data_IF_559001113474
#
_entry.id   IF_559001113474
#
_cell.length_a   1.000
_cell.length_b   1.000
_cell.length_c   1.000
_cell.angle_alpha   90.00
_cell.angle_beta   90.00
_cell.angle_gamma   90.00
#
_symmetry.space_group_name_H-M   'P 1'
#
loop_
_entity.id
_entity.type
_entity.pdbx_description
1 polymer ?
#
# COMPACT_ATOMS: atom_id res chain seq x y z
N UNK A 1 -12.64 -19.16 -1.03
CA UNK A 1 -12.38 -18.25 -1.78
C UNK A 1 -11.58 -17.33 -1.21
N UNK A 2 -10.81 -17.16 -2.29
CA UNK A 2 -9.18 -16.30 -2.07
C UNK A 2 -9.82 -15.04 -1.81
N UNK A 3 -9.82 -14.15 -0.85
CA UNK A 3 -9.50 -12.82 -0.77
C UNK A 3 -8.45 -12.08 -1.74
N UNK A 4 -8.95 -10.69 -2.55
CA UNK A 4 -8.33 -9.84 -3.10
C UNK A 4 -7.07 -9.88 -2.72
N UNK A 5 -5.96 -9.08 -3.57
CA UNK A 5 -5.11 -8.31 -2.91
C UNK A 5 -5.62 -6.53 -3.42
N UNK A 6 -4.97 -5.76 -2.52
CA UNK A 6 -5.27 -4.69 -3.04
C UNK A 6 -3.92 -3.42 -2.23
N UNK A 7 -4.50 -2.47 -3.43
CA UNK A 7 -3.29 -1.19 -3.59
C UNK A 7 -4.03 -0.48 -3.02
N UNK A 8 -3.73 0.40 -1.76
CA UNK A 8 -4.84 1.70 -1.40
C UNK A 8 -3.49 2.92 -1.00
N UNK A 9 -4.13 3.78 -1.78
CA UNK A 9 -3.53 5.03 -0.88
C UNK A 9 -3.70 5.86 0.36
N UNK A 10 -2.67 5.88 0.60
CA UNK A 10 -2.22 6.48 2.30
C UNK A 10 -2.70 8.16 2.17
N UNK A 11 -1.92 8.82 1.48
CA UNK A 11 -2.16 10.31 1.17
C UNK A 11 -1.24 10.95 2.19
N UNK A 12 -1.60 11.97 2.38
CA UNK A 12 -0.75 12.85 3.47
C UNK A 12 -1.82 12.18 4.48
N UNK A 13 -0.36 12.58 5.91
CA UNK A 13 -1.06 12.16 7.41
C UNK A 13 -2.84 13.23 7.45
N UNK A 14 -2.83 14.12 6.75
CA UNK A 14 -4.07 14.54 6.74
C UNK A 14 -5.33 13.99 6.40
N UNK A 15 -4.92 12.86 5.75
CA UNK A 15 -5.67 12.12 5.31
C UNK A 15 -6.58 11.62 6.04
N UNK A 16 -6.15 11.04 6.96
CA UNK A 16 -6.90 10.64 8.64
C UNK A 16 -7.40 11.63 8.97
N UNK A 17 -7.53 12.69 9.28
CA UNK A 17 -8.72 14.01 9.00
C UNK A 17 -9.98 13.94 8.16
N UNK A 18 -9.19 13.63 7.21
CA UNK A 18 -10.62 14.38 6.02
C UNK A 18 -10.37 13.52 4.64
N UNK A 19 -11.15 11.80 5.07
CA UNK A 19 -10.34 10.75 4.11
C UNK A 19 -11.48 11.17 2.79
N UNK A 20 -12.46 11.83 2.61
CA UNK A 20 -13.26 12.59 1.49
C UNK A 20 -13.69 11.17 0.93
N UNK A 21 -13.59 11.21 -0.75
CA UNK A 21 -14.00 9.83 -1.29
C UNK A 21 -13.53 9.04 -1.19
N UNK A 22 -11.90 9.12 -1.22
CA UNK A 22 -11.15 7.88 -1.17
C UNK A 22 -11.49 6.83 0.22
N UNK A 23 -11.17 7.53 0.96
CA UNK A 23 -11.77 6.94 2.63
C UNK A 23 -12.97 5.87 2.68
N UNK A 24 -13.99 6.96 1.72
CA UNK A 24 -15.33 6.05 1.43
C UNK A 24 -15.28 5.13 0.78
N UNK A 25 -14.20 5.11 -0.46
CA UNK A 25 -14.21 3.72 -1.12
C UNK A 25 -13.23 2.46 -0.34
N UNK A 26 -12.47 3.24 0.11
CA UNK A 26 -12.11 2.07 1.23
C UNK A 26 -12.73 1.39 2.58
N UNK A 27 -13.75 2.07 2.90
CA UNK A 27 -14.89 1.30 3.74
C UNK A 27 -15.73 0.81 3.05
N UNK A 28 -16.05 0.97 1.56
CA UNK A 28 -17.14 0.04 1.01
C UNK A 28 -16.75 -1.29 0.45
N UNK A 29 -14.95 -1.47 -0.12
CA UNK A 29 -14.39 -2.27 -0.77
C UNK A 29 -13.98 -3.30 0.99
N UNK A 30 -14.13 -2.70 2.43
CA UNK A 30 -14.13 -3.12 3.23
C UNK A 30 -15.06 -4.31 3.90
N UNK A 31 -16.55 -3.25 3.74
CA UNK A 31 -17.65 -3.82 3.83
C UNK A 31 -18.08 -5.10 2.86
N UNK A 32 -17.55 -5.11 1.36
CA UNK A 32 -17.69 -5.89 0.42
C UNK A 32 -17.48 -7.39 0.76
N UNK A 33 -16.06 -7.43 1.11
CA UNK A 33 -14.82 -8.40 1.59
C UNK A 33 -15.56 -9.45 2.55
N UNK A 34 -15.67 -10.57 2.69
CA UNK A 34 -15.52 -11.65 3.72
C UNK A 34 -14.71 -10.97 4.84
N UNK A 35 -14.89 -11.23 6.35
CA UNK A 35 -13.57 -10.60 7.18
C UNK A 35 -12.38 -11.29 7.18
N UNK A 36 -11.27 -10.78 7.15
CA UNK A 36 -10.12 -11.49 6.69
C UNK A 36 -9.75 -11.97 8.18
N UNK A 37 -9.04 -12.91 8.00
CA UNK A 37 -8.30 -13.69 9.49
C UNK A 37 -7.27 -12.88 10.15
N UNK A 38 -6.50 -12.45 9.07
CA UNK A 38 -5.64 -11.30 9.59
C UNK A 38 -5.29 -10.38 8.49
N UNK A 39 -4.11 -9.16 8.26
CA UNK A 39 -4.25 -8.31 7.13
C UNK A 39 -2.50 -8.37 7.35
N UNK A 40 -1.78 -8.83 5.81
CA UNK A 40 -0.74 -8.39 5.59
C UNK A 40 -0.28 -7.01 4.91
N UNK A 41 0.17 -5.73 5.66
CA UNK A 41 0.13 -4.82 5.21
C UNK A 41 1.90 -4.00 5.02
N UNK A 42 2.04 -3.60 3.61
CA UNK A 42 3.60 -3.23 3.66
C UNK A 42 3.29 -1.98 2.95
N UNK A 43 4.26 -1.13 3.76
CA UNK A 43 4.37 0.37 3.74
C UNK A 43 5.41 1.02 3.55
N UNK A 44 5.68 2.02 2.43
CA UNK A 44 6.87 2.71 1.81
C UNK A 44 7.59 3.00 3.39
N UNK A 45 7.03 3.51 4.74
CA UNK A 45 7.56 4.22 5.56
C UNK A 45 8.12 2.95 5.93
N UNK A 46 8.07 2.00 6.19
CA UNK A 46 9.08 0.87 6.69
C UNK A 46 10.19 0.01 5.98
N UNK A 47 11.12 0.73 5.63
CA UNK A 47 12.41 0.00 4.66
C UNK A 47 13.12 -0.50 5.32
N UNK A 48 13.56 -1.48 4.84
CA UNK A 48 14.39 -2.49 5.14
C UNK A 48 15.60 -3.17 4.32
N UNK A 49 16.87 -3.78 4.75
CA UNK A 49 17.46 -4.67 4.01
C UNK A 49 16.86 -5.91 3.88
N UNK A 50 16.49 -6.28 4.50
CA UNK A 50 15.73 -7.75 4.11
C UNK A 50 14.53 -7.51 4.79
N UNK A 51 13.47 -8.49 4.34
CA UNK A 51 12.00 -9.01 4.83
C UNK A 51 11.78 -8.48 6.23
N UNK A 52 11.64 -7.80 6.80
CA UNK A 52 11.20 -8.10 7.88
C UNK A 52 9.24 -7.99 7.97
N UNK A 53 9.41 -9.08 9.49
CA UNK A 53 7.49 -9.16 9.85
C UNK A 53 7.54 -8.36 11.08
N UNK A 54 6.73 -7.50 11.28
CA UNK A 54 5.87 -7.70 12.91
C UNK A 54 5.51 -8.76 13.05
N UNK A 55 5.66 -8.74 14.49
CA UNK A 55 5.68 -10.10 15.31
C UNK A 55 4.99 -9.98 16.78
N UNK A 56 4.77 -8.49 17.04
CA UNK A 56 4.19 -7.80 18.46
C UNK A 56 2.77 -8.40 18.39
N UNK A 57 2.53 -8.69 19.59
CA UNK A 57 0.95 -8.28 19.80
C UNK A 57 0.59 -7.54 20.12
N UNK A 58 0.92 -6.28 20.25
CA UNK A 58 0.41 -4.64 20.36
C UNK A 58 1.14 -4.14 19.56
N UNK A 59 0.57 -3.37 18.87
CA UNK A 59 1.25 -2.62 17.77
C UNK A 59 0.73 -1.04 17.90
N UNK A 60 2.04 -0.62 18.19
CA UNK A 60 1.89 0.86 18.78
C UNK A 60 1.71 2.00 17.07
N UNK A 61 0.95 2.75 17.51
CA UNK A 61 0.62 3.83 16.26
C UNK A 61 1.74 4.82 16.03
N UNK A 62 2.39 4.98 15.05
CA UNK A 62 3.64 5.76 15.19
C UNK A 62 3.66 6.66 14.33
N UNK A 63 3.95 7.90 14.40
CA UNK A 63 3.36 9.11 13.94
C UNK A 63 5.02 9.50 13.49
N UNK A 64 5.34 9.21 12.24
CA UNK A 64 6.42 9.38 11.74
C UNK A 64 6.22 10.54 10.52
N UNK A 65 5.87 11.50 10.89
CA UNK A 65 5.68 12.75 10.48
C UNK A 65 5.58 14.15 10.85
N UNK A 66 6.21 14.95 10.65
CA UNK A 66 5.97 16.35 11.32
C UNK A 66 5.76 17.46 10.69
N UNK A 67 5.04 18.51 11.72
CA UNK A 67 4.63 20.08 11.02
C UNK A 67 3.10 19.78 11.28
N UNK A 68 2.50 18.46 10.99
CA UNK A 68 0.98 18.68 10.33
C UNK A 68 0.23 18.90 11.89
N UNK A 69 -0.58 18.82 11.91
CA UNK A 69 -2.13 19.89 12.72
C UNK A 69 -2.02 18.91 14.46
N UNK A 70 -1.85 19.55 15.41
CA UNK A 70 -1.93 18.83 16.67
C UNK A 70 -2.76 17.21 16.88
N UNK A 71 -3.91 17.64 15.92
CA UNK A 71 -5.47 16.87 16.40
C UNK A 71 -4.65 15.07 15.64
N UNK A 72 -3.89 15.26 14.88
CA UNK A 72 -3.01 14.10 13.81
C UNK A 72 -2.52 13.35 15.02
N UNK A 73 -1.69 13.88 15.79
CA UNK A 73 -0.59 12.98 17.00
C UNK A 73 -1.27 12.60 18.39
N UNK A 74 -2.71 13.13 18.20
CA UNK A 74 -4.13 12.27 19.41
C UNK A 74 -4.45 11.11 18.41
N UNK A 75 -4.42 10.95 17.19
CA UNK A 75 -5.00 9.72 16.63
C UNK A 75 -4.34 8.74 17.41
N UNK A 76 -5.14 7.48 17.66
CA UNK A 76 -4.46 6.18 18.01
C UNK A 76 -5.23 5.40 17.22
N UNK A 77 -4.73 4.09 16.64
CA UNK A 77 -5.13 3.18 15.68
C UNK A 77 -4.79 1.83 16.68
N UNK A 78 -5.40 1.37 17.67
CA UNK A 78 -5.27 0.60 18.91
C UNK A 78 -5.16 -1.13 18.00
N UNK A 79 -4.63 -1.39 16.97
CA UNK A 79 -4.51 -2.86 16.32
C UNK A 79 -3.92 -3.45 17.34
N UNK A 80 -4.52 -4.90 17.18
CA UNK A 80 -3.57 -6.26 17.80
C UNK A 80 -2.87 -6.60 16.77
N UNK A 81 -1.70 -7.33 16.83
CA UNK A 81 -0.47 -8.39 16.25
C UNK A 81 -1.38 -9.54 16.59
N UNK A 82 -0.96 -10.41 15.82
CA UNK A 82 -0.99 -11.64 15.84
C UNK A 82 0.09 -12.50 15.67
N UNK A 83 0.60 -13.02 16.39
CA UNK A 83 2.29 -13.47 16.52
C UNK A 83 2.26 -14.75 15.44
N UNK A 84 0.66 -15.91 15.72
CA UNK A 84 0.73 -16.87 14.93
C UNK A 84 0.38 -16.37 13.14
N UNK A 85 -0.35 -15.80 13.20
CA UNK A 85 -0.55 -14.76 11.81
C UNK A 85 1.06 -14.37 11.33
N UNK A 86 1.49 -14.16 12.08
CA UNK A 86 3.22 -13.47 11.60
C UNK A 86 4.17 -14.37 11.35
N UNK A 87 3.96 -15.61 11.92
CA UNK A 87 4.77 -17.19 11.49
C UNK A 87 4.33 -17.48 10.58
N UNK A 88 2.77 -17.58 9.88
CA UNK A 88 2.70 -17.71 8.57
C UNK A 88 3.50 -16.27 7.54
N UNK A 89 3.45 -16.20 7.69
CA UNK A 89 4.01 -14.88 6.50
C UNK A 89 5.41 -15.51 6.21
N UNK A 90 6.19 -14.95 7.75
CA UNK A 90 7.98 -15.44 7.82
C UNK A 90 8.27 -16.94 7.01
N UNK A 91 6.92 -17.80 7.40
CA UNK A 91 7.43 -19.29 6.62
C UNK A 91 6.95 -19.25 5.10
N UNK A 92 6.03 -18.63 4.40
CA UNK A 92 5.40 -17.71 3.55
C UNK A 92 6.98 -17.37 2.20
N UNK A 93 7.66 -16.42 2.59
CA UNK A 93 8.65 -15.97 2.78
C UNK A 93 9.65 -17.08 2.71
N UNK A 94 10.60 -17.57 3.78
CA UNK A 94 11.09 -18.63 3.42
C UNK A 94 11.25 -19.24 2.45
N UNK A 95 9.82 -20.21 2.21
CA UNK A 95 9.60 -21.04 1.60
C UNK A 95 9.64 -20.40 0.23
N UNK A 96 9.49 -19.36 0.00
CA UNK A 96 9.76 -18.62 -1.35
C UNK A 96 11.19 -18.23 -1.11
N UNK A 97 11.81 -19.07 -0.57
CA UNK A 97 13.59 -18.43 -0.59
C UNK A 97 14.16 -17.09 -0.33
N UNK A 98 13.12 -16.10 0.29
CA UNK A 98 13.52 -15.09 0.62
C UNK A 98 14.09 -15.43 2.51
N UNK A 99 15.23 -14.02 2.65
CA UNK A 99 15.62 -14.42 4.05
C UNK A 99 14.85 -13.78 4.52
N UNK A 100 14.34 -13.59 6.09
CA UNK A 100 13.24 -12.99 6.75
C UNK A 100 14.00 -12.29 8.46
N UNK A 101 13.98 -11.45 8.65
CA UNK A 101 13.62 -10.90 10.04
C UNK A 101 12.70 -10.81 10.53
N UNK A 102 12.67 -10.71 12.14
CA UNK A 102 11.77 -10.31 12.93
C UNK A 102 11.72 -9.42 13.66
N UNK A 103 10.53 -8.22 13.65
CA UNK A 103 10.62 -7.24 14.40
C UNK A 103 9.42 -7.22 15.67
N UNK A 104 9.66 -7.71 16.91
CA UNK A 104 8.25 -7.46 17.59
C UNK A 104 7.78 -6.51 18.10
N UNK A 105 8.37 -5.59 18.42
CA UNK A 105 8.69 -4.07 18.68
C UNK A 105 7.79 -3.33 17.83
N UNK A 106 7.92 -3.71 16.49
CA UNK A 106 7.77 -2.58 15.53
C UNK A 106 5.68 -2.39 15.87
N UNK A 107 5.53 -1.31 15.48
CA UNK A 107 4.27 -0.81 15.23
C UNK A 107 3.77 -0.34 13.88
N UNK A 108 2.91 0.31 13.34
CA UNK A 108 2.38 0.68 12.41
C UNK A 108 2.40 1.92 12.26
N UNK A 109 2.78 2.51 11.08
CA UNK A 109 3.44 3.77 10.46
C UNK A 109 2.48 4.33 10.12
N UNK A 110 2.42 5.54 9.39
CA UNK A 110 1.04 6.74 8.99
C UNK A 110 0.60 5.58 7.66
N UNK A 111 1.93 5.16 6.62
CA UNK A 111 1.02 4.26 5.54
C UNK A 111 0.39 3.37 6.08
N UNK A 112 0.75 2.42 6.87
CA UNK A 112 -0.16 1.77 7.22
C UNK A 112 -1.57 1.91 8.08
N UNK A 113 -1.81 2.59 9.24
CA UNK A 113 -2.60 3.03 10.41
C UNK A 113 -3.89 3.79 9.50
N UNK A 114 -3.59 4.56 8.69
CA UNK A 114 -4.38 5.91 7.99
C UNK A 114 -5.28 4.87 6.88
N UNK A 115 -4.70 4.19 6.10
CA UNK A 115 -6.11 3.15 5.19
C UNK A 115 -6.87 2.16 6.14
N UNK A 116 -5.84 1.43 7.13
CA UNK A 116 -6.40 0.83 8.28
C UNK A 116 -7.84 1.40 8.58
N UNK A 117 -7.79 2.30 9.45
CA UNK A 117 -8.36 3.07 9.64
C UNK A 117 -9.90 3.65 9.05
N UNK A 118 -9.60 3.74 7.81
CA UNK A 118 -10.62 3.81 7.10
C UNK A 118 -11.42 2.62 6.77
N UNK A 119 -10.85 1.43 6.68
CA UNK A 119 -11.31 0.40 6.54
C UNK A 119 -12.15 -0.32 7.41
N UNK A 120 -11.22 -0.51 8.58
CA UNK A 120 -11.27 -1.02 10.02
C UNK A 120 -11.47 -0.70 10.76
N UNK A 121 -12.59 0.36 11.03
CA UNK A 121 -12.23 1.90 12.31
C UNK A 121 -12.14 1.21 13.41
N UNK A 122 -12.66 -0.16 14.32
CA UNK A 122 -12.61 -0.84 15.21
C UNK A 122 -11.48 -0.87 15.60
N UNK A 123 -10.28 -1.68 14.75
CA UNK A 123 -9.09 -1.99 14.66
C UNK A 123 -8.99 -3.61 15.57
N UNK A 124 -10.17 -4.09 14.83
CA UNK A 124 -10.97 -5.64 15.37
C UNK A 124 -10.54 -6.88 14.27
N UNK A 125 -9.38 -6.64 13.17
CA UNK A 125 -8.95 -7.33 12.31
C UNK A 125 -7.11 -7.60 12.93
N UNK A 126 -6.81 -8.78 13.16
CA UNK A 126 -5.16 -8.78 13.45
C UNK A 126 -4.46 -8.37 12.17
N UNK A 127 -3.61 -7.14 12.53
CA UNK A 127 -2.36 -6.81 11.44
C UNK A 127 -1.10 -7.46 11.99
N UNK A 128 -0.62 -7.63 10.41
CA UNK A 128 0.81 -7.81 10.51
C UNK A 128 1.71 -7.00 9.61
N UNK A 129 1.91 -6.14 10.03
CA UNK A 129 3.05 -5.13 8.94
C UNK A 129 4.17 -6.14 8.81
N UNK A 130 4.68 -5.80 7.46
CA UNK A 130 5.67 -6.26 6.56
C UNK A 130 6.42 -5.14 5.70
N UNK A 131 7.79 -5.13 6.35
CA UNK A 131 8.96 -3.92 5.81
C UNK A 131 8.97 -3.96 3.93
N UNK A 132 8.52 -2.81 3.42
CA UNK A 132 9.44 -2.64 2.13
C UNK A 132 11.20 -2.69 1.90
N UNK A 133 11.21 -3.19 0.65
CA UNK A 133 12.89 -3.02 0.55
C UNK A 133 13.03 -2.31 -0.95
N UNK A 134 13.20 -1.09 -0.70
CA UNK A 134 12.69 0.11 -1.69
C UNK A 134 14.00 -0.12 -2.42
N UNK A 135 15.47 -1.00 -2.38
CA UNK A 135 16.52 -0.65 -2.75
C UNK A 135 16.67 -1.83 -4.03
N UNK A 136 15.35 -2.71 -4.12
CA UNK A 136 15.32 -4.02 -4.45
C UNK A 136 14.18 -3.59 -5.98
N UNK A 137 13.62 -2.12 -5.97
CA UNK A 137 13.08 -1.44 -6.91
C UNK A 137 11.61 -2.46 -7.10
N UNK A 138 10.73 -1.53 -8.05
CA UNK A 138 9.36 -2.81 -8.25
C UNK A 138 9.48 -4.59 -8.63
N UNK A 139 10.52 -4.95 -9.45
CA UNK A 139 10.87 -6.25 -9.13
C UNK A 139 10.78 -7.09 -7.79
N UNK A 140 11.43 -6.66 -6.98
CA UNK A 140 11.62 -7.08 -5.97
C UNK A 140 10.66 -7.08 -4.93
N UNK A 141 9.68 -6.08 -5.15
CA UNK A 141 8.08 -5.89 -4.63
C UNK A 141 7.28 -6.70 -5.38
N UNK A 142 7.43 -7.21 -6.40
CA UNK A 142 6.45 -7.49 -7.02
C UNK A 142 6.53 -9.25 -6.41
N UNK A 143 8.33 -9.62 -6.18
CA UNK A 143 8.71 -11.18 -6.00
C UNK A 143 7.97 -11.04 -4.30
N UNK A 144 8.13 -10.03 -3.61
CA UNK A 144 7.87 -10.11 -2.14
C UNK A 144 6.20 -10.64 -2.20
N UNK A 145 5.55 -9.65 -3.08
CA UNK A 145 4.04 -10.06 -3.19
C UNK A 145 3.59 -11.82 -3.55
N UNK A 146 3.98 -12.14 -4.63
CA UNK A 146 4.28 -13.79 -4.97
C UNK A 146 4.60 -14.44 -3.92
N UNK A 147 5.85 -14.19 -3.23
CA UNK A 147 5.47 -14.97 -1.94
C UNK A 147 4.59 -15.03 -0.93
N UNK A 148 3.75 -14.10 -1.18
CA UNK A 148 2.57 -13.25 0.01
C UNK A 148 1.37 -14.24 -0.50
N UNK A 149 1.55 -14.79 -2.05
CA UNK A 149 0.33 -14.89 -2.90
C UNK A 149 -0.74 -16.56 -1.91
N UNK A 150 0.30 -17.61 -1.57
CA UNK A 150 -0.75 -18.57 -1.22
C UNK A 150 -1.62 -18.16 0.57
N UNK A 151 -0.88 -17.28 1.22
CA UNK A 151 -1.66 -16.79 2.58
C UNK A 151 -3.31 -16.55 1.98
N UNK A 152 -3.92 -15.67 0.69
CA UNK A 152 -4.60 -15.24 0.50
C UNK A 152 -5.65 -16.62 0.73
N UNK A 153 -5.40 -17.46 0.29
CA UNK A 153 -6.42 -18.67 0.89
C UNK A 153 -6.74 -18.90 1.79
N UNK A 154 -5.50 -18.74 2.59
CA UNK A 154 -5.76 -19.17 4.10
C UNK A 154 -6.65 -17.76 5.30
N UNK A 155 -6.92 -17.22 4.38
CA UNK A 155 -8.24 -15.57 4.71
C UNK A 155 -7.27 -14.56 4.89
N UNK A 156 -5.73 -14.23 4.26
CA UNK A 156 -5.36 -12.97 4.65
C UNK A 156 -5.91 -11.94 3.38
N UNK A 157 -5.43 -10.72 4.35
CA UNK A 157 -6.02 -9.92 3.00
C UNK A 157 -4.76 -9.25 3.12
N UNK A 158 -3.98 -8.93 2.27
CA UNK A 158 -2.75 -8.59 1.58
C UNK A 158 -3.08 -6.87 1.28
N UNK A 159 -2.56 -6.23 1.48
CA UNK A 159 -2.77 -4.68 1.68
C UNK A 159 -0.97 -4.08 1.12
N UNK A 160 -0.88 -3.48 0.05
CA UNK A 160 0.23 -2.29 -0.70
C UNK A 160 -0.44 -0.83 -0.52
N UNK A 161 -0.33 -0.24 0.76
CA UNK A 161 -0.29 1.23 0.74
C UNK A 161 0.90 2.11 0.15
N UNK A 162 0.47 3.02 -0.43
CA UNK A 162 1.22 3.89 -1.04
C UNK A 162 0.68 5.17 -1.89
N UNK A 163 1.08 5.55 -2.99
CA UNK A 163 0.44 6.40 -3.88
C UNK A 163 0.76 6.17 -5.47
N UNK A 164 -0.31 6.50 -6.49
CA UNK A 164 0.18 6.32 -7.80
C UNK A 164 1.16 7.27 -8.25
N UNK A 165 1.09 8.70 -7.88
CA UNK A 165 2.00 9.94 -7.83
C UNK A 165 2.02 9.90 -6.54
N UNK A 166 4.06 10.51 -5.93
CA UNK A 166 4.58 11.01 -4.98
C UNK A 166 5.84 11.98 -5.20
N UNK A 167 5.30 13.06 -5.42
CA UNK A 167 6.33 14.28 -5.66
C UNK A 167 5.98 15.03 -4.93
N UNK A 168 6.67 15.67 -3.59
CA UNK A 168 6.89 16.47 -2.77
C UNK A 168 7.44 17.56 -3.06
N UNK A 169 8.29 17.56 -4.10
CA UNK A 169 9.07 19.01 -4.52
C UNK A 169 7.49 19.74 -5.16
N UNK A 170 6.89 18.79 -6.50
CA UNK A 170 5.67 19.68 -7.27
C UNK A 170 5.00 19.80 -5.71
N UNK A 171 4.76 19.45 -4.86
CA UNK A 171 3.71 19.90 -4.00
C UNK A 171 3.43 21.48 -2.95
N UNK A 172 5.35 21.44 -3.01
CA UNK A 172 5.55 22.62 -2.76
C UNK A 172 5.46 24.24 -3.35
N UNK A 173 5.89 23.57 -4.91
CA UNK A 173 5.47 24.53 -5.80
C UNK A 173 3.87 24.70 -6.13
N UNK A 174 3.13 23.51 -5.76
CA UNK A 174 1.27 23.94 -5.85
C UNK A 174 1.46 24.93 -4.50
N UNK A 175 1.48 24.40 -3.42
CA UNK A 175 1.05 24.75 -2.19
C UNK A 175 1.44 26.52 -2.16
N UNK A 176 2.68 26.72 -3.00
CA UNK A 176 3.06 28.43 -2.94
C UNK A 176 2.71 28.66 -4.14
N UNK A 177 1.63 27.86 -5.48
CA UNK A 177 1.53 28.47 -6.50
C UNK A 177 -0.04 27.87 -6.37
N UNK A 178 -1.21 28.78 -5.61
CA UNK A 178 -2.36 28.20 -6.40
C UNK A 178 -2.79 28.53 -7.87
N UNK A 179 -3.52 27.25 -8.36
CA UNK A 179 -3.53 26.89 -9.54
C UNK A 179 -3.15 26.07 -10.66
N UNK A 180 -1.85 25.80 -9.73
CA UNK A 180 -0.89 25.32 -11.07
C UNK A 180 -1.42 23.51 -10.95
N UNK A 181 -0.99 22.93 -11.73
CA UNK A 181 -1.25 22.04 -12.12
C UNK A 181 -0.14 21.40 -13.28
N UNK A 182 -0.31 19.83 -12.92
CA UNK A 182 0.99 19.23 -13.63
C UNK A 182 0.53 18.30 -14.46
N UNK A 183 0.83 18.22 -15.97
CA UNK A 183 0.41 17.05 -16.74
C UNK A 183 0.56 15.47 -16.36
N UNK A 184 1.84 14.97 -15.57
CA UNK A 184 2.06 13.68 -14.96
C UNK A 184 0.34 12.84 -14.05
N UNK A 185 0.18 14.13 -13.40
CA UNK A 185 -0.91 13.71 -12.56
C UNK A 185 -2.24 13.01 -12.97
N UNK A 186 -2.41 13.28 -14.83
CA UNK A 186 -3.41 12.63 -15.43
C UNK A 186 -2.46 11.52 -16.22
N UNK A 187 -1.55 12.02 -16.95
CA UNK A 187 -0.65 10.78 -18.23
C UNK A 187 -0.40 9.71 -17.75
N UNK A 188 0.58 9.63 -16.16
CA UNK A 188 1.02 8.63 -15.41
C UNK A 188 0.09 7.63 -14.72
N UNK A 189 -0.66 8.02 -13.75
CA UNK A 189 -1.91 7.31 -13.76
C UNK A 189 -2.74 6.58 -14.85
N UNK A 190 -3.04 7.22 -15.53
CA UNK A 190 -3.86 6.49 -16.58
C UNK A 190 -2.94 5.47 -17.40
N UNK A 191 -1.80 5.58 -17.90
CA UNK A 191 -0.62 4.49 -18.40
C UNK A 191 -0.43 3.34 -17.22
N UNK A 192 -0.80 3.69 -15.79
CA UNK A 192 -0.83 2.36 -14.62
C UNK A 192 -1.83 1.83 -15.09
N UNK A 193 -2.95 2.70 -14.81
CA UNK A 193 -4.16 1.89 -15.26
C UNK A 193 -4.57 0.62 -16.20
N UNK A 194 -4.34 1.17 -17.40
CA UNK A 194 -4.06 0.88 -18.92
C UNK A 194 -3.47 -0.70 -18.46
N UNK A 195 -2.28 -0.15 -18.16
CA UNK A 195 -1.51 -1.25 -18.42
C UNK A 195 -1.63 -2.61 -17.08
N UNK A 196 -2.31 -2.31 -16.06
CA UNK A 196 -3.04 -3.16 -15.25
C UNK A 196 -3.78 -4.21 -15.93
N UNK A 197 -5.06 -3.36 -16.45
CA UNK A 197 -5.86 -3.85 -17.19
C UNK A 197 -5.66 -4.72 -18.51
N UNK A 198 -4.86 -4.19 -19.37
CA UNK A 198 -3.95 -5.51 -20.36
C UNK A 198 -3.30 -6.57 -19.52
N UNK A 199 -2.96 -6.35 -18.23
CA UNK A 199 -2.10 -7.09 -17.68
C UNK A 199 -0.47 -7.49 -18.50
N UNK A 200 -0.09 -6.04 -18.51
CA UNK A 200 0.87 -5.83 -19.53
C UNK A 200 2.24 -6.03 -18.01
N UNK A 201 3.12 -6.83 -17.71
CA UNK A 201 3.71 -6.95 -16.59
C UNK A 201 5.01 -6.38 -16.68
N UNK A 202 5.26 -6.38 -18.38
CA UNK A 202 6.93 -6.60 -18.64
C UNK A 202 6.78 -5.24 -18.71
N UNK A 203 5.63 -3.87 -19.15
CA UNK A 203 5.79 -2.70 -19.20
C UNK A 203 5.59 -1.89 -17.79
N UNK A 204 4.74 -2.80 -17.12
CA UNK A 204 5.10 -2.33 -15.34
C UNK A 204 6.08 -2.27 -14.51
N UNK A 205 7.13 -3.16 -14.92
CA UNK A 205 7.96 -3.76 -14.26
C UNK A 205 9.06 -2.35 -14.54
N UNK A 206 9.19 -2.02 -16.24
CA UNK A 206 9.98 -1.32 -16.61
C UNK A 206 9.58 -0.12 -17.07
N UNK A 207 8.08 0.46 -15.75
CA UNK A 207 7.12 1.77 -15.91
C UNK A 207 8.39 2.89 -16.08
N UNK A 208 9.50 3.22 -15.38
CA UNK A 208 10.51 4.05 -15.15
C UNK A 208 10.72 4.58 -16.53
N UNK A 209 11.06 3.77 -17.43
CA UNK A 209 11.72 4.05 -18.64
C UNK A 209 10.60 4.35 -20.33
N UNK A 210 9.30 3.39 -19.27
CA UNK A 210 7.99 3.32 -20.95
C UNK A 210 6.59 4.47 -20.17
N UNK A 211 6.48 4.61 -18.74
CA UNK A 211 5.41 5.12 -18.57
C UNK A 211 5.75 7.07 -18.62
N UNK A 212 4.81 8.00 -19.16
CA UNK A 212 5.08 9.25 -19.31
C UNK A 212 4.70 9.62 -18.42
N UNK A 213 5.85 10.91 -17.88
CA UNK A 213 6.48 11.18 -16.37
C UNK A 213 6.99 10.27 -15.55
N UNK A 214 7.48 9.54 -15.84
CA UNK A 214 7.47 8.29 -14.84
C UNK A 214 8.35 9.09 -13.53
N UNK A 215 9.42 9.83 -14.22
CA UNK A 215 10.65 10.01 -13.19
C UNK A 215 9.84 11.32 -12.14
N UNK A 216 9.33 12.27 -13.10
CA UNK A 216 8.38 13.27 -12.45
C UNK A 216 7.11 12.99 -11.57
N UNK A 217 6.39 11.81 -11.89
CA UNK A 217 5.59 11.88 -11.25
C UNK A 217 6.21 10.83 -9.57
N UNK A 218 7.22 10.03 -9.69
CA UNK A 218 7.91 9.58 -8.43
C UNK A 218 9.63 9.60 -8.74
N UNK A 219 10.28 10.62 -8.40
CA UNK A 219 11.98 10.88 -8.24
C UNK A 219 12.11 9.79 -7.36
N UNK A 220 11.76 9.36 -6.22
CA UNK A 220 12.61 8.32 -6.18
C UNK A 220 10.78 7.37 -5.99
N UNK A 221 10.80 6.08 -5.51
CA UNK A 221 9.67 5.17 -6.07
C UNK A 221 8.93 4.13 -5.12
N UNK A 222 9.54 4.15 -3.85
CA UNK A 222 9.22 3.75 -2.77
C UNK A 222 7.50 3.82 -2.17
N UNK A 223 7.14 4.70 -2.94
CA UNK A 223 5.44 4.91 -2.90
C UNK A 223 4.46 3.91 -3.45
N UNK A 224 5.40 3.65 -4.92
CA UNK A 224 4.39 3.10 -5.90
C UNK A 224 4.78 1.27 -5.59
N UNK A 225 5.88 1.16 -5.21
CA UNK A 225 6.53 -0.20 -5.03
C UNK A 225 4.59 -1.00 -4.12
N UNK A 226 4.49 -0.49 -3.12
CA UNK A 226 3.70 -1.71 -2.42
C UNK A 226 2.70 -2.09 -3.78
N UNK A 227 2.13 -1.68 -4.46
CA UNK A 227 1.22 -2.00 -5.98
C UNK A 227 1.77 -3.11 -6.57
N UNK A 228 3.14 -3.16 -6.27
CA UNK A 228 3.45 -4.33 -7.20
C UNK A 228 3.36 -5.74 -6.18
N UNK A 229 3.84 -4.93 -4.79
CA UNK A 229 3.43 -6.50 -4.28
C UNK A 229 1.74 -6.51 -3.79
N UNK A 230 0.79 -5.83 -3.89
CA UNK A 230 -0.26 -6.16 -4.67
C UNK A 230 -0.63 -6.81 -5.15
N UNK A 231 -0.47 -6.28 -6.52
CA UNK A 231 -0.16 -7.10 -7.82
C UNK A 231 0.67 -8.40 -7.84
N UNK A 232 1.90 -8.56 -7.04
CA UNK A 232 2.39 -10.26 -7.13
C UNK A 232 1.61 -11.11 -6.51
N UNK A 233 0.75 -9.99 -5.43
CA UNK A 233 -0.18 -11.38 -4.34
C UNK A 233 -1.21 -11.93 -4.79
N UNK A 234 -1.45 -11.22 -6.03
CA UNK A 234 -2.86 -11.21 -7.15
C UNK A 234 -2.86 -13.05 -7.82
N UNK A 235 -1.38 -13.33 -7.84
CA UNK A 235 -1.18 -14.34 -8.83
C UNK A 235 -0.86 -13.71 -10.18
N UNK A 236 -1.47 -14.98 -11.21
CA UNK A 236 -1.15 -14.62 -13.05
C UNK A 236 -2.44 -13.67 -13.39
N UNK A 237 -2.46 -12.81 -14.22
CA UNK A 237 -3.35 -12.23 -14.92
C UNK A 237 -4.77 -12.25 -13.96
N UNK A 238 -4.85 -11.30 -12.71
CA UNK A 238 -5.84 -11.10 -11.75
C UNK A 238 -7.18 -9.95 -12.49
N UNK A 239 -8.23 -10.59 -12.03
CA UNK A 239 -9.27 -9.37 -12.24
C UNK A 239 -8.96 -7.86 -11.79
N UNK A 240 -9.17 -6.69 -12.34
CA UNK A 240 -8.16 -5.72 -11.63
C UNK A 240 -9.50 -4.53 -11.81
N UNK A 241 -9.90 -4.63 -10.61
CA UNK A 241 -11.04 -3.19 -10.07
C UNK A 241 -10.30 -2.15 -9.79
N UNK A 242 -10.81 -1.26 -10.31
CA UNK A 242 -10.16 0.39 -9.46
C UNK A 242 -11.69 0.74 -9.24
N UNK A 243 -10.83 1.20 -7.76
CA UNK A 243 -11.78 1.22 -6.89
C UNK A 243 -12.25 2.83 -6.86
N UNK A 244 -10.88 3.64 -7.02
CA UNK A 244 -10.88 4.98 -6.75
C UNK A 244 -10.11 5.43 -7.10
N UNK A 245 -10.63 7.02 -7.88
CA UNK A 245 -9.50 7.62 -8.60
C UNK A 245 -9.90 8.97 -8.25
N UNK A 246 -8.48 9.94 -8.06
CA UNK A 246 -8.55 11.48 -7.79
C UNK A 246 -7.39 11.88 -6.84
N UNK A 247 -6.93 13.22 -6.48
CA UNK A 247 -6.36 13.97 -6.64
C UNK A 247 -6.20 14.26 -4.77
N UNK A 248 -4.98 13.98 -4.27
CA UNK A 248 -5.48 14.89 -3.09
C UNK A 248 -4.11 15.49 -3.29
N UNK A 249 -3.58 17.13 -2.02
CA UNK A 249 -2.76 17.58 -1.67
C UNK A 249 -1.99 17.58 -2.90
N UNK A 250 -2.38 18.22 -3.63
CA UNK A 250 -2.30 18.91 -5.37
C UNK A 250 -1.21 17.59 -6.00
N UNK A 251 -0.74 16.77 -5.64
CA UNK A 251 0.31 16.15 -6.11
C UNK A 251 -0.25 14.31 -6.16
N UNK A 252 -0.46 14.12 -5.22
CA UNK A 252 -1.24 12.71 -4.75
C UNK A 252 -2.34 11.30 -5.55
N UNK A 253 -2.29 11.25 -6.59
CA UNK A 253 -3.15 10.20 -7.09
C UNK A 253 -3.59 9.22 -6.12
N UNK A 254 -4.32 9.27 -6.16
CA UNK A 254 -5.24 8.37 -4.65
C UNK A 254 -5.83 7.22 -5.09
N UNK A 255 -5.58 6.74 -6.47
CA UNK A 255 -5.97 5.47 -7.25
C UNK A 255 -5.91 4.35 -6.20
N UNK A 256 -7.16 3.72 -6.12
CA UNK A 256 -7.11 2.55 -5.29
C UNK A 256 -7.45 1.36 -6.43
N UNK A 257 -7.07 0.30 -5.90
CA UNK A 257 -6.92 -0.87 -6.91
C UNK A 257 -7.47 -2.14 -6.51
N UNK A 258 -8.48 -3.18 -6.57
CA UNK A 258 -8.49 -4.08 -6.26
C UNK A 258 -8.23 -5.24 -7.23
N UNK A 259 -7.31 -6.23 -6.66
CA UNK A 259 -6.95 -7.63 -7.25
C UNK A 259 -7.23 -9.04 -7.44
N UNK A 260 -8.61 -9.49 -7.69
CA UNK A 260 -8.83 -11.05 -7.88
C UNK A 260 -8.25 -11.67 -8.77
N UNK A 261 -8.27 -12.70 -8.08
CA UNK A 261 -7.53 -14.18 -8.91
C UNK A 261 -8.97 -14.85 -9.75
N UNK A 262 -8.69 -14.95 -11.21
CA UNK A 262 -10.11 -14.98 -12.00
C UNK A 262 -10.19 -16.99 -11.73
N UNK A 263 -11.26 -17.10 -11.49
CA UNK A 263 -11.31 -18.68 -11.10
C UNK A 263 -11.53 -19.46 -12.00
#
# INVERSE_FOLDING_TARGET
MNLPSLFLPHGAPTFALRPGAAGLAMSRIAASLPRPRAIVIVSPHWDTQTPTVGTGERLETIHDFYGFPAELYEIQYPATGCPEAAREVVDALRTAGLAVEEAPGHGLDHGAWVPLRQMYPDADVPIVPLSLQSHRGVSGAFKLGQALAPLRAQGFLIIGSGNITHNLGDYRIANAQPGVTFDYLRHFPHWMTEHLHQHDLEALLDYRRLAPDAVRAHPTDEHLQPLYVALGAAGERPAVEHLHTGISDYVLAMDAYAFTTLQ
#
